data_IF_557738434914
#
_entry.id   IF_557738434914
#
_cell.length_a   1.000
_cell.length_b   1.000
_cell.length_c   1.000
_cell.angle_alpha   90.00
_cell.angle_beta   90.00
_cell.angle_gamma   90.00
#
_symmetry.space_group_name_H-M   'P 1'
#
loop_
_entity.id
_entity.type
_entity.pdbx_description
1 polymer ?
#
# COMPACT_ATOMS: atom_id res chain seq x y z
N UNK A 1 -4.71 17.83 0.99
CA UNK A 1 -4.41 16.91 2.53
C UNK A 1 -5.06 16.13 3.12
N UNK A 2 -6.08 16.18 3.01
CA UNK A 2 -7.12 15.30 4.07
C UNK A 2 -6.73 14.02 3.15
N UNK A 3 -7.05 13.79 1.70
CA UNK A 3 -6.96 12.98 1.10
C UNK A 3 -5.62 11.87 1.30
N UNK A 4 -4.07 12.48 1.52
CA UNK A 4 -2.88 11.96 1.20
C UNK A 4 -3.10 11.41 3.17
N UNK A 5 -3.56 12.07 3.71
CA UNK A 5 -3.30 11.66 5.54
C UNK A 5 -3.97 10.32 5.31
N UNK A 6 -5.74 10.49 4.47
CA UNK A 6 -6.39 9.46 4.96
C UNK A 6 -6.08 8.41 4.28
N UNK A 7 -5.51 8.36 2.96
CA UNK A 7 -4.94 6.91 1.99
C UNK A 7 -3.55 6.56 2.49
N UNK A 8 -2.83 7.01 2.80
CA UNK A 8 -1.33 6.60 2.98
C UNK A 8 -1.04 6.46 4.66
N UNK A 9 -1.96 7.33 5.23
CA UNK A 9 -1.26 7.22 6.77
C UNK A 9 -2.52 6.49 7.35
N UNK A 10 -3.65 7.06 7.90
CA UNK A 10 -5.07 6.10 7.92
C UNK A 10 -5.35 5.13 7.84
N UNK A 11 -5.27 4.38 6.90
CA UNK A 11 -5.56 2.79 5.91
C UNK A 11 -4.53 1.78 6.81
N UNK A 12 -3.45 1.93 6.43
CA UNK A 12 -2.33 1.03 7.26
C UNK A 12 -2.43 0.84 8.51
N UNK A 13 -2.57 2.52 9.63
CA UNK A 13 -3.10 2.29 11.02
C UNK A 13 -4.01 1.56 11.69
N UNK A 14 -5.50 1.80 10.42
CA UNK A 14 -6.53 0.95 10.29
C UNK A 14 -6.42 -0.38 10.67
N UNK A 15 -5.53 -1.04 9.69
CA UNK A 15 -5.41 -2.51 9.60
C UNK A 15 -4.77 -3.23 10.81
N UNK A 16 -3.81 -1.98 11.10
CA UNK A 16 -2.72 -2.45 11.99
C UNK A 16 -4.00 -2.44 13.65
N UNK A 17 -4.00 -1.98 13.66
CA UNK A 17 -5.27 -1.67 14.95
C UNK A 17 -6.35 -2.45 15.24
N UNK A 18 -6.90 -3.54 14.28
CA UNK A 18 -7.47 -4.64 14.43
C UNK A 18 -6.59 -5.62 15.03
N UNK A 19 -7.45 -6.51 16.12
CA UNK A 19 -6.83 -7.67 16.35
C UNK A 19 -7.13 -8.79 15.45
N UNK A 20 -5.97 -9.57 15.66
CA UNK A 20 -6.11 -10.86 14.78
C UNK A 20 -6.85 -11.99 15.03
N UNK A 21 -7.08 -12.02 15.75
CA UNK A 21 -8.38 -12.81 16.24
C UNK A 21 -10.04 -12.13 15.70
N UNK A 22 -10.11 -10.80 16.16
CA UNK A 22 -11.23 -10.41 15.49
C UNK A 22 -11.23 -10.55 13.72
N UNK A 23 -10.23 -10.42 13.19
CA UNK A 23 -10.25 -10.93 11.58
C UNK A 23 -10.28 -12.25 11.40
N UNK A 24 -9.84 -12.95 12.30
CA UNK A 24 -9.50 -15.01 11.89
C UNK A 24 -11.65 -14.73 12.36
N UNK A 25 -11.97 -14.29 13.41
CA UNK A 25 -13.60 -14.66 13.06
C UNK A 25 -14.54 -14.20 11.88
N UNK A 26 -14.10 -13.38 11.16
CA UNK A 26 -14.90 -13.10 10.29
C UNK A 26 -14.27 -13.45 8.93
N UNK A 27 -13.11 -14.25 8.87
CA UNK A 27 -12.14 -14.90 7.85
C UNK A 27 -12.73 -16.03 7.93
N UNK A 28 -13.03 -16.67 8.77
CA UNK A 28 -13.37 -18.45 9.10
C UNK A 28 -14.47 -18.46 8.27
N UNK A 29 -15.37 -17.73 7.86
CA UNK A 29 -16.75 -18.60 7.12
C UNK A 29 -15.98 -18.78 5.36
N UNK A 30 -16.35 -19.66 4.83
CA UNK A 30 -15.65 -19.88 3.83
C UNK A 30 -16.41 -18.96 2.69
N UNK A 31 -16.97 -17.87 2.86
CA UNK A 31 -17.52 -17.08 1.68
C UNK A 31 -17.26 -15.81 1.78
N UNK A 32 -17.16 -15.42 3.06
CA UNK A 32 -15.94 -14.49 3.35
C UNK A 32 -14.53 -14.57 2.60
N UNK A 33 -14.13 -15.97 3.29
CA UNK A 33 -12.52 -15.93 2.61
C UNK A 33 -12.60 -15.87 1.13
N UNK A 34 -13.30 -16.55 0.37
CA UNK A 34 -13.53 -16.63 -1.13
C UNK A 34 -13.58 -15.62 -1.84
N UNK A 35 -14.11 -14.17 -1.58
CA UNK A 35 -14.59 -12.94 -1.33
C UNK A 35 -13.50 -12.19 -1.35
N UNK A 36 -12.75 -12.40 -0.23
CA UNK A 36 -11.32 -11.53 0.29
C UNK A 36 -10.11 -12.24 -0.89
N UNK A 37 -10.01 -13.50 -1.28
CA UNK A 37 -9.27 -13.87 -1.81
C UNK A 37 -9.50 -13.08 -3.31
N UNK A 38 -10.29 -12.62 -3.63
CA UNK A 38 -10.75 -12.46 -4.81
C UNK A 38 -10.49 -11.09 -4.69
N UNK A 39 -11.05 -10.09 -3.87
CA UNK A 39 -11.11 -8.57 -3.48
C UNK A 39 -9.75 -8.00 -3.19
N UNK A 40 -8.75 -8.74 -2.46
CA UNK A 40 -7.23 -9.05 -2.29
C UNK A 40 -6.55 -9.53 -2.99
N UNK A 41 -6.52 -9.72 -4.16
CA UNK A 41 -5.84 -10.45 -5.26
C UNK A 41 -4.47 -8.91 -5.44
N UNK A 42 -3.40 -9.38 -5.44
CA UNK A 42 -2.34 -8.35 -5.77
C UNK A 42 -2.67 -7.60 -7.18
N UNK A 43 -2.73 -7.80 -8.46
CA UNK A 43 -2.84 -6.98 -9.68
C UNK A 43 -4.45 -6.56 -9.56
N UNK A 44 -5.27 -7.49 -9.05
CA UNK A 44 -6.61 -6.57 -8.68
C UNK A 44 -6.68 -5.46 -8.04
N UNK A 45 -6.13 -5.23 -6.88
CA UNK A 45 -6.07 -4.18 -5.82
C UNK A 45 -5.15 -2.89 -6.06
N UNK A 46 -4.05 -3.22 -6.87
CA UNK A 46 -3.00 -2.52 -7.61
C UNK A 46 -3.68 -1.63 -8.67
N UNK A 47 -4.34 -2.43 -9.42
CA UNK A 47 -4.71 -1.35 -10.77
C UNK A 47 -6.11 -0.83 -10.18
N UNK A 48 -7.15 -1.32 -9.35
CA UNK A 48 -8.21 -0.54 -8.68
C UNK A 48 -7.84 0.74 -7.90
N UNK A 49 -7.06 0.63 -6.89
CA UNK A 49 -6.60 1.71 -6.15
C UNK A 49 -6.09 2.74 -6.94
N UNK A 50 -4.99 2.68 -7.52
CA UNK A 50 -4.16 3.42 -8.07
C UNK A 50 -5.03 3.96 -9.45
N UNK A 51 -5.46 3.13 -10.20
CA UNK A 51 -6.18 3.25 -11.46
C UNK A 51 -7.64 4.17 -11.03
N UNK A 52 -8.13 4.27 -10.00
CA UNK A 52 -9.19 5.00 -9.80
C UNK A 52 -8.93 6.23 -8.68
N UNK A 53 -7.55 6.07 -8.24
CA UNK A 53 -6.81 7.81 -7.43
C UNK A 53 -6.70 8.41 -8.61
N UNK A 54 -5.79 7.67 -9.45
CA UNK A 54 -5.24 8.66 -10.96
C UNK A 54 -6.94 9.20 -11.37
N UNK A 55 -7.90 8.47 -11.67
CA UNK A 55 -8.77 9.34 -12.48
C UNK A 55 -9.57 10.14 -11.88
N UNK A 56 -9.98 9.56 -10.20
CA UNK A 56 -10.45 10.85 -9.62
C UNK A 56 -9.64 12.48 -9.50
N UNK A 57 -7.64 12.02 -9.57
CA UNK A 57 -7.51 13.27 -9.34
C UNK A 57 -7.90 13.87 -10.81
N UNK A 58 -8.26 13.24 -11.98
CA UNK A 58 -8.14 14.26 -13.11
C UNK A 58 -8.77 15.29 -13.02
N UNK A 59 -8.44 16.63 -13.27
CA UNK A 59 -9.12 18.16 -13.05
C UNK A 59 -11.25 17.89 -13.53
N UNK A 60 -10.99 17.16 -14.38
CA UNK A 60 -12.38 17.36 -15.19
C UNK A 60 -13.20 16.38 -14.56
N UNK A 61 -12.80 14.83 -13.72
CA UNK A 61 -13.70 14.30 -12.86
C UNK A 61 -13.93 14.73 -11.90
N UNK A 62 -12.67 15.28 -11.24
CA UNK A 62 -12.74 15.86 -9.41
C UNK A 62 -13.73 17.09 -10.02
N UNK A 63 -13.80 17.67 -10.85
CA UNK A 63 -14.88 18.91 -10.84
C UNK A 63 -16.08 18.18 -10.51
N UNK A 64 -16.34 17.30 -11.93
CA UNK A 64 -17.71 16.42 -11.88
C UNK A 64 -18.36 16.14 -10.67
N UNK A 65 -17.40 15.30 -9.71
CA UNK A 65 -17.26 14.59 -8.51
C UNK A 65 -17.38 15.19 -7.31
N UNK A 66 -17.42 16.92 -7.46
CA UNK A 66 -17.58 17.42 -6.00
C UNK A 66 -18.95 18.85 -6.87
N UNK A 67 -19.30 18.90 -7.78
CA UNK A 67 -20.76 19.37 -8.25
C UNK A 67 -21.51 18.52 -7.08
N UNK A 68 -21.86 17.08 -7.06
CA UNK A 68 -22.75 16.29 -6.26
C UNK A 68 -22.27 15.50 -5.13
N UNK A 69 -23.07 16.33 -4.55
CA UNK A 69 -22.53 15.79 -3.03
C UNK A 69 -22.32 13.92 -3.36
N UNK A 70 -23.88 13.49 -3.35
CA UNK A 70 -23.63 11.83 -3.28
C UNK A 70 -22.78 10.67 -4.31
N UNK A 71 -22.25 11.96 -5.42
CA UNK A 71 -21.42 11.25 -6.14
C UNK A 71 -20.10 11.37 -5.47
N UNK A 72 -19.57 12.48 -4.77
CA UNK A 72 -18.58 12.79 -4.16
C UNK A 72 -18.14 11.38 -2.95
N UNK A 73 -19.36 11.24 -1.98
CA UNK A 73 -19.80 10.10 -1.20
C UNK A 73 -19.42 8.92 -1.57
N UNK A 74 -20.09 8.83 -2.30
CA UNK A 74 -19.88 7.26 -3.12
C UNK A 74 -18.83 7.37 -3.77
N UNK A 75 -17.55 8.06 -4.47
CA UNK A 75 -16.63 7.92 -5.05
C UNK A 75 -15.57 7.69 -3.85
N UNK A 76 -15.70 8.39 -2.73
CA UNK A 76 -14.96 8.61 -1.67
C UNK A 76 -15.08 7.25 -1.22
N UNK A 77 -16.42 6.50 -0.76
CA UNK A 77 -16.39 5.42 -0.26
C UNK A 77 -15.67 3.83 -1.25
N UNK A 78 -15.71 4.39 -2.19
CA UNK A 78 -14.84 3.02 -3.15
C UNK A 78 -13.77 3.17 -3.24
N UNK A 79 -12.80 4.23 -3.04
CA UNK A 79 -11.64 4.48 -3.19
C UNK A 79 -11.17 4.73 -1.53
N UNK A 80 -12.11 4.83 -0.58
CA UNK A 80 -11.52 4.05 0.98
C UNK A 80 -11.75 2.41 0.80
N UNK A 81 -12.14 2.10 0.05
CA UNK A 81 -12.51 0.31 0.32
C UNK A 81 -11.58 -0.22 -0.59
N UNK A 82 -11.04 0.28 -1.55
CA UNK A 82 -9.99 -0.25 -2.63
C UNK A 82 -8.94 0.28 -2.18
N UNK A 83 -8.89 1.35 -0.85
CA UNK A 83 -7.11 1.67 -0.43
C UNK A 83 -7.17 0.74 0.83
N UNK A 84 -8.17 0.19 1.52
CA UNK A 84 -7.94 -0.63 2.34
C UNK A 84 -7.84 -1.96 1.71
N UNK A 85 -7.96 -2.80 0.83
CA UNK A 85 -8.04 -3.69 0.01
C UNK A 85 -5.92 -3.46 -0.40
N UNK A 86 -5.61 -2.60 -1.07
CA UNK A 86 -4.12 -2.51 -1.20
C UNK A 86 -3.57 -2.52 -0.33
N UNK A 87 -3.62 -1.93 1.23
CA UNK A 87 -2.99 -2.03 2.45
C UNK A 87 -3.10 -3.57 2.84
N UNK A 88 -4.82 -4.23 2.86
CA UNK A 88 -4.42 -5.66 3.17
C UNK A 88 -3.32 -6.69 2.26
N UNK A 89 -2.95 -6.42 1.25
CA UNK A 89 -1.91 -7.53 0.40
C UNK A 89 -0.55 -6.71 1.03
N UNK A 90 -0.30 -5.63 1.33
CA UNK A 90 0.91 -5.21 1.69
C UNK A 90 1.01 -5.51 3.39
N UNK A 91 0.15 -5.25 4.40
CA UNK A 91 0.70 -5.84 5.10
C UNK A 91 -0.15 -6.94 6.06
N UNK A 92 -0.85 -7.74 4.82
CA UNK A 92 -1.00 -8.76 5.40
C UNK A 92 -1.30 -9.56 6.53
N UNK A 93 -2.44 -9.25 7.50
CA UNK A 93 -2.69 -9.10 8.85
C UNK A 93 -3.09 -10.44 9.28
N UNK A 94 -3.41 -11.34 8.56
CA UNK A 94 -3.72 -13.11 8.64
C UNK A 94 -3.36 -14.04 7.59
N UNK A 95 -2.21 -14.78 8.79
CA UNK A 95 -0.94 -15.77 8.41
C UNK A 95 -1.34 -16.59 7.72
N UNK A 96 -3.03 -16.92 8.15
CA UNK A 96 -3.23 -18.48 7.15
C UNK A 96 -4.19 -18.17 6.22
N UNK A 97 -4.25 -17.24 5.11
CA UNK A 97 -4.32 -17.02 3.61
C UNK A 97 -3.17 -16.67 3.50
N UNK A 98 -3.67 -17.37 2.42
CA UNK A 98 -2.08 -17.03 0.77
C UNK A 98 -1.91 -15.87 0.56
N UNK A 99 -1.07 -15.58 0.93
CA UNK A 99 -0.30 -14.01 0.88
C UNK A 99 0.87 -14.07 -0.08
N UNK A 100 1.97 -12.90 -0.21
CA UNK A 100 3.07 -12.66 -1.22
C UNK A 100 3.50 -12.59 0.07
N UNK A 101 5.25 -13.05 -0.32
CA UNK A 101 6.39 -13.38 -0.03
C UNK A 101 6.57 -11.63 0.46
N UNK A 102 7.63 -11.10 1.24
CA UNK A 102 8.06 -10.42 1.46
C UNK A 102 9.09 -9.50 0.65
N UNK A 103 9.48 -10.26 -0.18
CA UNK A 103 10.05 -9.91 -1.47
C UNK A 103 9.39 -9.11 -2.38
N UNK A 104 8.20 -9.85 -2.97
CA UNK A 104 6.92 -9.90 -3.74
C UNK A 104 6.00 -8.23 -3.52
N UNK A 105 6.18 -8.18 -2.14
CA UNK A 105 5.24 -7.18 -1.10
C UNK A 105 6.18 -5.83 -1.51
N UNK A 106 7.68 -6.13 -1.30
CA UNK A 106 8.24 -4.87 -1.47
C UNK A 106 8.21 -4.53 -3.14
N UNK A 107 8.02 -5.56 -3.98
CA UNK A 107 7.95 -5.21 -5.14
C UNK A 107 6.34 -4.86 -5.67
N UNK A 108 5.30 -4.80 -5.08
CA UNK A 108 4.10 -4.29 -5.17
C UNK A 108 4.16 -3.30 -5.01
N UNK A 109 4.50 -3.03 -3.45
CA UNK A 109 4.70 -1.19 -3.18
C UNK A 109 5.71 -0.54 -3.59
N UNK A 110 6.76 -1.19 -4.31
CA UNK A 110 7.28 -0.02 -5.18
C UNK A 110 6.64 0.13 -6.97
N UNK A 111 5.92 -1.32 -7.57
CA UNK A 111 4.56 -0.72 -8.57
C UNK A 111 3.54 -0.07 -8.26
N UNK A 112 3.01 0.03 -7.14
CA UNK A 112 1.99 0.86 -6.87
C UNK A 112 2.45 2.56 -6.16
N UNK A 113 3.81 3.07 -5.95
CA UNK A 113 4.99 4.22 -6.31
C UNK A 113 4.57 4.53 -7.72
N UNK A 114 4.75 4.11 -8.61
CA UNK A 114 5.46 4.43 -10.16
C UNK A 114 3.81 4.16 -11.07
N UNK A 115 2.68 4.12 -10.31
CA UNK A 115 1.75 4.05 -11.00
C UNK A 115 0.99 5.25 -10.68
N UNK A 116 0.97 5.72 -9.31
CA UNK A 116 0.67 7.19 -8.85
C UNK A 116 1.87 7.96 -9.41
N UNK A 117 2.95 8.04 -9.81
CA UNK A 117 4.02 8.65 -10.28
C UNK A 117 3.64 9.90 -11.22
N UNK A 118 2.80 9.57 -12.31
CA UNK A 118 2.48 10.79 -13.47
C UNK A 118 1.70 11.46 -12.96
N UNK A 119 0.33 11.19 -12.16
CA UNK A 119 -0.45 12.26 -11.58
C UNK A 119 -0.30 13.01 -10.76
N UNK A 120 1.04 12.58 -9.72
CA UNK A 120 1.32 13.43 -8.69
C UNK A 120 2.53 14.21 -9.35
N UNK A 121 3.16 13.50 -10.09
CA UNK A 121 4.25 14.96 -11.13
C UNK A 121 3.50 16.06 -11.48
N UNK A 122 2.41 15.74 -12.27
CA UNK A 122 1.39 16.25 -13.42
C UNK A 122 1.29 17.58 -12.40
N UNK A 123 0.98 17.29 -11.11
CA UNK A 123 0.02 18.57 -9.81
C UNK A 123 1.59 19.11 -9.89
N UNK A 124 2.28 18.84 -9.42
CA UNK A 124 3.64 19.56 -9.09
C UNK A 124 4.13 20.80 -10.24
N UNK A 125 3.90 20.46 -11.30
CA UNK A 125 4.47 21.27 -12.39
C UNK A 125 3.38 22.13 -13.56
N UNK A 126 2.42 21.66 -12.98
CA UNK A 126 1.24 22.62 -13.09
C UNK A 126 1.45 23.91 -13.63
N UNK A 127 0.96 24.98 -14.65
CA UNK A 127 1.22 26.09 -14.53
C UNK A 127 -0.12 26.66 -14.67
N UNK A 128 -1.35 26.60 -14.50
CA UNK A 128 -2.99 26.90 -14.52
C UNK A 128 -3.46 26.44 -13.63
N UNK A 129 -4.61 26.87 -12.39
CA UNK A 129 -5.60 26.72 -11.92
C UNK A 129 -6.61 25.79 -12.76
N UNK A 130 -6.58 24.25 -12.13
CA UNK A 130 -7.35 23.37 -13.03
C UNK A 130 -8.68 22.85 -12.15
N UNK A 131 -8.81 23.48 -11.01
CA UNK A 131 -9.80 23.55 -9.86
C UNK A 131 -10.33 24.26 -9.37
N UNK A 132 -11.86 24.90 -10.34
CA UNK A 132 -12.39 26.30 -9.85
C UNK A 132 -13.42 25.87 -8.75
N UNK A 133 -13.75 24.23 -8.43
CA UNK A 133 -14.30 24.48 -7.04
C UNK A 133 -13.97 25.56 -5.83
N UNK A 134 -12.26 24.91 -6.15
CA UNK A 134 -11.65 25.52 -4.47
C UNK A 134 -11.28 27.27 -4.78
N UNK A 135 -11.51 27.63 -6.22
CA UNK A 135 -11.12 29.37 -6.45
C UNK A 135 -12.07 30.50 -5.40
N UNK A 136 -12.68 29.80 -4.95
CA UNK A 136 -13.37 30.87 -4.11
C UNK A 136 -13.26 30.78 -2.69
N UNK A 137 -13.21 29.85 -1.91
CA UNK A 137 -12.57 29.58 -0.82
C UNK A 137 -10.90 29.37 -0.34
N UNK A 138 -10.02 29.51 -1.36
CA UNK A 138 -8.90 29.71 -1.38
C UNK A 138 -8.98 31.22 -0.58
N UNK A 139 -9.64 31.97 -1.52
CA UNK A 139 -9.59 33.84 -1.45
C UNK A 139 -10.18 34.23 0.11
N UNK A 140 -10.74 33.24 0.69
CA UNK A 140 -11.37 33.72 2.16
C UNK A 140 -10.14 33.34 3.17
N UNK A 141 -9.38 32.07 2.93
CA UNK A 141 -8.59 31.58 3.99
C UNK A 141 -7.55 31.96 4.02
N UNK A 142 -6.90 32.55 3.14
CA UNK A 142 -5.51 32.56 2.61
C UNK A 142 -4.94 33.67 1.31
N UNK A 143 -5.28 35.04 1.79
CA UNK A 143 -5.07 36.27 0.34
C UNK A 143 -3.97 36.05 0.14
N UNK A 144 -2.65 35.40 0.62
CA UNK A 144 -1.22 35.62 0.03
C UNK A 144 -0.62 34.39 -0.64
N UNK A 145 -1.67 32.94 -0.97
CA UNK A 145 -1.22 31.94 -1.51
C UNK A 145 -2.09 31.95 -3.27
N UNK A 146 -1.80 31.98 -4.40
CA UNK A 146 -2.17 31.85 -5.44
C UNK A 146 -2.38 30.51 -5.45
N UNK A 147 -3.60 30.41 -6.16
CA UNK A 147 -4.17 29.07 -6.75
C UNK A 147 -3.32 27.95 -7.12
N UNK A 148 -2.39 28.58 -8.18
CA UNK A 148 -1.96 27.67 -8.61
C UNK A 148 -0.56 27.32 -7.61
N UNK A 149 -0.06 27.73 -6.98
CA UNK A 149 0.65 27.28 -5.80
C UNK A 149 0.17 26.71 -4.31
N UNK A 150 -1.08 26.75 -4.22
CA UNK A 150 -2.16 26.04 -3.54
C UNK A 150 -2.13 24.55 -4.21
N UNK A 151 -2.37 24.74 -5.78
CA UNK A 151 -2.75 22.92 -5.78
C UNK A 151 -1.48 22.43 -6.25
N UNK A 152 -0.01 23.06 -6.67
CA UNK A 152 1.30 22.19 -6.72
C UNK A 152 1.32 22.15 -5.20
N UNK A 153 1.17 22.95 -4.00
CA UNK A 153 1.24 22.41 -2.67
C UNK A 153 1.00 20.94 -2.53
N UNK A 154 -0.35 21.12 -2.64
CA UNK A 154 -1.69 19.64 -2.12
C UNK A 154 -0.57 18.50 -3.23
N UNK A 155 -0.55 18.87 -4.68
CA UNK A 155 0.10 17.94 -5.51
C UNK A 155 1.87 17.43 -4.59
N UNK A 156 2.84 18.16 -4.51
CA UNK A 156 3.65 17.47 -3.57
C UNK A 156 3.12 17.29 -1.64
N UNK A 157 2.54 17.80 -1.43
CA UNK A 157 1.96 17.02 -0.49
C UNK A 157 1.82 15.40 -0.43
N UNK A 158 0.57 15.50 -1.38
CA UNK A 158 0.26 13.94 -1.80
C UNK A 158 1.57 13.23 -2.20
N UNK A 159 2.61 13.87 -2.67
CA UNK A 159 3.57 13.11 -3.34
C UNK A 159 4.74 12.83 -2.06
N UNK A 160 5.00 13.46 -1.27
CA UNK A 160 5.88 13.67 -0.51
C UNK A 160 5.12 12.40 1.10
N UNK A 161 4.06 12.66 1.08
CA UNK A 161 3.10 11.76 1.98
C UNK A 161 3.18 9.96 1.30
N UNK A 162 3.17 9.91 0.24
CA UNK A 162 2.94 9.06 -0.64
C UNK A 162 4.20 8.03 -0.33
N UNK A 163 5.27 9.20 -0.41
CA UNK A 163 7.12 8.51 -0.86
C UNK A 163 7.10 7.67 1.05
N UNK A 164 7.03 8.85 1.46
CA UNK A 164 7.38 8.59 2.77
C UNK A 164 6.52 7.42 3.39
N UNK A 165 5.37 7.25 3.03
CA UNK A 165 4.84 5.74 3.85
C UNK A 165 5.25 4.77 3.11
N UNK A 166 5.11 4.97 1.86
CA UNK A 166 5.71 3.92 1.14
C UNK A 166 7.08 3.55 1.18
N UNK A 167 8.13 3.88 1.59
CA UNK A 167 9.30 3.97 1.83
C UNK A 167 9.53 3.52 2.67
N UNK A 168 8.75 4.11 4.11
CA UNK A 168 9.00 3.56 5.47
C UNK A 168 8.63 2.08 5.30
N UNK A 169 7.56 1.32 4.76
CA UNK A 169 7.07 0.06 4.68
C UNK A 169 7.75 -0.58 4.04
N UNK A 170 8.32 -0.19 2.90
CA UNK A 170 9.46 -0.74 1.92
C UNK A 170 10.56 -1.52 2.58
N UNK A 171 10.99 -0.49 3.79
CA UNK A 171 12.45 -0.85 4.34
C UNK A 171 12.01 -1.83 5.08
N UNK A 172 10.52 -1.53 5.81
CA UNK A 172 10.51 -2.83 6.61
C UNK A 172 10.15 -4.34 6.27
N UNK A 173 9.51 -4.47 4.74
CA UNK A 173 9.39 -5.45 4.34
C UNK A 173 10.88 -6.09 3.74
N UNK A 174 11.60 -5.28 3.24
CA UNK A 174 12.83 -5.87 2.72
C UNK A 174 13.83 -6.15 4.16
N UNK A 175 13.86 -5.51 5.17
CA UNK A 175 14.68 -5.87 6.23
C UNK A 175 13.91 -7.20 6.88
N UNK A 176 12.64 -7.41 6.92
CA UNK A 176 12.01 -8.70 7.40
C UNK A 176 11.96 -9.88 6.23
N UNK A 177 12.06 -9.74 5.18
CA UNK A 177 12.97 -10.26 3.41
C UNK A 177 14.50 -11.15 4.09
N UNK A 178 15.04 -9.84 4.75
CA UNK A 178 16.43 -10.07 4.79
C UNK A 178 17.02 -11.36 5.85
N UNK A 179 16.05 -10.81 7.06
CA UNK A 179 15.90 -11.80 7.98
C UNK A 179 15.16 -13.18 8.12
N UNK A 180 14.42 -13.39 6.97
CA UNK A 180 13.94 -14.79 6.50
C UNK A 180 15.07 -15.39 5.70
N UNK A 181 15.95 -14.83 4.68
CA UNK A 181 16.95 -15.40 3.83
C UNK A 181 18.16 -15.77 4.78
N UNK A 182 18.40 -15.17 5.77
CA UNK A 182 19.83 -15.24 6.59
C UNK A 182 18.96 -16.84 7.70
N UNK A 183 17.77 -16.95 7.73
CA UNK A 183 17.27 -17.72 8.46
C UNK A 183 17.44 -19.18 7.86
N UNK A 184 17.14 -19.20 6.37
CA UNK A 184 16.90 -20.25 5.41
C UNK A 184 18.38 -21.03 5.77
N UNK A 185 19.25 -19.97 5.08
CA UNK A 185 20.68 -20.31 5.12
C UNK A 185 21.30 -20.58 6.11
N UNK A 186 20.98 -20.53 7.28
CA UNK A 186 21.52 -21.07 8.93
C UNK A 186 20.79 -22.21 8.91
N UNK A 187 19.72 -22.36 8.32
CA UNK A 187 19.43 -23.81 8.86
C UNK A 187 19.78 -24.70 7.47
N UNK A 188 20.39 -24.25 6.94
CA UNK A 188 20.72 -25.12 5.00
C UNK A 188 22.71 -25.50 5.66
N UNK A 189 23.22 -24.60 6.19
CA UNK A 189 24.78 -25.27 6.67
C UNK A 189 24.42 -26.09 7.87
N UNK A 190 23.90 -25.81 9.20
CA UNK A 190 23.42 -26.77 10.19
C UNK A 190 22.78 -28.30 9.41
N UNK A 191 22.42 -28.43 7.93
CA UNK A 191 21.18 -29.84 7.99
C UNK A 191 22.78 -30.28 7.07
N UNK A 192 23.62 -29.62 6.56
CA UNK A 192 25.22 -30.14 6.05
C UNK A 192 26.31 -30.53 6.88
N UNK A 193 26.19 -29.58 8.05
CA UNK A 193 27.07 -30.26 8.90
C UNK A 193 26.67 -31.19 9.69
N UNK A 194 25.16 -31.61 10.36
CA UNK A 194 24.72 -32.67 10.27
C UNK A 194 24.98 -33.94 9.62
N UNK A 195 24.97 -33.83 8.10
CA UNK A 195 25.30 -34.55 7.35
C UNK A 195 26.75 -34.93 7.57
N UNK A 196 27.84 -34.21 7.16
CA UNK A 196 29.10 -34.38 7.70
C UNK A 196 29.18 -34.94 8.34
N UNK A 197 28.68 -34.73 9.89
CA UNK A 197 28.97 -35.25 10.90
C UNK A 197 28.57 -36.93 11.06
N UNK A 198 27.45 -37.12 10.67
CA UNK A 198 26.47 -38.16 10.34
C UNK A 198 27.59 -39.12 9.45
N UNK A 199 28.18 -39.00 8.31
CA UNK A 199 29.39 -39.90 7.81
C UNK A 199 30.61 -39.47 7.90
N UNK A 200 31.24 -38.96 9.15
CA UNK A 200 32.56 -39.04 10.07
C UNK A 200 31.86 -40.19 10.82
N UNK A 201 31.16 -40.18 11.74
CA UNK A 201 30.91 -40.71 12.98
C UNK A 201 30.05 -42.67 12.02
N UNK A 202 29.90 -42.63 11.32
CA UNK A 202 29.93 -43.76 10.59
C UNK A 202 31.34 -44.60 10.15
N UNK A 203 32.04 -43.25 9.49
CA UNK A 203 33.37 -43.88 8.93
C UNK A 203 34.24 -44.43 10.21
N UNK A 204 34.32 -44.20 11.33
CA UNK A 204 34.90 -44.44 12.99
C UNK A 204 34.07 -45.35 13.46
N UNK A 205 32.94 -45.92 13.07
CA UNK A 205 32.49 -47.32 13.31
C UNK A 205 33.45 -48.58 12.70
N UNK A 206 33.49 -48.40 11.17
CA UNK A 206 34.08 -49.44 10.50
C UNK A 206 35.21 -49.71 10.64
N UNK A 207 35.73 -48.35 11.70
CA UNK A 207 37.88 -49.05 11.62
C UNK A 207 37.85 -49.69 12.92
N UNK A 208 36.85 -50.49 13.87
CA UNK A 208 36.90 -50.87 14.74
C UNK A 208 36.92 -52.69 14.46
#
# INVERSE_FOLDING_TARGET
>A
MQLSVVFFISRPLLILSLPVNFLRQYIWNHRTKFALNILAHPWLTLITFNGLLTIYLIPAVFNIIHTNIFLSIITQAILFVSAIFMWWVIIHPVPEIKGLDYLLRALYIFLASLALFPIGFYYVIIQSAHFPVYIPVERELIHSLSSIYDQQLAGGILKVMQLASYSFVLLILLFKWGKQEEAKEGSVDEEHIRYARGVVIHLDKEKK
#
